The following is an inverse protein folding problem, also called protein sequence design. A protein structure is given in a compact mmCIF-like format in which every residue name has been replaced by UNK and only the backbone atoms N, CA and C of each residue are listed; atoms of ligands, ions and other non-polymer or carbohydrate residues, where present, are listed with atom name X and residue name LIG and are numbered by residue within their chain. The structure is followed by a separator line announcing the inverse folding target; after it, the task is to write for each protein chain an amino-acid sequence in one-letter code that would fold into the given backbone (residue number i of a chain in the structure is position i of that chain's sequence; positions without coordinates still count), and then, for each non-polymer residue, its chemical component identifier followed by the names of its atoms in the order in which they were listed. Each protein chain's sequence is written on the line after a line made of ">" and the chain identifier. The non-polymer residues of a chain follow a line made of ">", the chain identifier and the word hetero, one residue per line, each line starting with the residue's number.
data_IF_555301229349
#
_entry.id   IF_555301229349
#
_cell.length_a   1.000
_cell.length_b   1.000
_cell.length_c   1.000
_cell.angle_alpha   90.00
_cell.angle_beta   90.00
_cell.angle_gamma   90.00
#
_symmetry.space_group_name_H-M   'P 1'
#
loop_
_entity.id
_entity.type
_entity.pdbx_description
1 polymer ?
#
# COMPACT_ATOMS: atom_id res chain seq x y z
N UNK A 1 -8.70 -13.15 8.98
CA UNK A 1 -7.50 -13.95 8.43
C UNK A 1 -7.21 -13.11 7.35
N UNK A 2 -5.83 -12.86 6.74
CA UNK A 2 -5.36 -12.45 6.14
C UNK A 2 -4.28 -13.63 5.52
N UNK A 3 -5.09 -14.15 4.37
CA UNK A 3 -3.86 -15.38 3.82
C UNK A 3 -3.41 -14.92 2.75
N UNK A 4 -1.94 -14.30 2.77
CA UNK A 4 -1.40 -14.12 1.74
C UNK A 4 -1.10 -14.78 0.64
N UNK A 5 -1.95 -15.51 0.42
CA UNK A 5 -1.62 -16.66 -1.17
C UNK A 5 -1.36 -16.15 -2.61
N UNK A 6 0.22 -15.98 -1.97
CA UNK A 6 1.34 -15.97 -3.75
C UNK A 6 0.99 -17.13 -4.15
N UNK A 7 -0.14 -17.27 -5.11
CA UNK A 7 -0.29 -18.36 -6.60
C UNK A 7 0.83 -18.15 -6.71
N UNK A 8 1.63 -19.29 -7.15
CA UNK A 8 2.93 -19.04 -7.57
C UNK A 8 3.13 -19.38 -9.10
N UNK A 9 3.68 -19.08 -9.88
CA UNK A 9 4.58 -19.47 -10.70
C UNK A 9 5.50 -20.77 -10.45
N UNK A 10 5.68 -21.27 -11.48
CA UNK A 10 6.61 -22.70 -11.42
C UNK A 10 7.93 -22.20 -11.17
N UNK A 11 8.30 -20.79 -10.54
CA UNK A 11 9.97 -20.74 -10.44
C UNK A 11 9.92 -20.30 -9.05
N UNK A 12 8.87 -20.61 -8.13
CA UNK A 12 8.99 -20.57 -6.57
C UNK A 12 9.19 -21.59 -5.61
N UNK A 13 11.04 -21.75 -5.80
CA UNK A 13 11.50 -22.86 -5.11
C UNK A 13 11.31 -22.93 -3.56
N UNK A 14 10.74 -22.40 -2.96
CA UNK A 14 10.58 -22.10 -1.36
C UNK A 14 8.96 -21.28 -0.96
N UNK A 15 8.33 -21.30 -1.46
CA UNK A 15 7.39 -20.47 -1.36
C UNK A 15 6.53 -21.24 0.37
N UNK A 16 6.80 -19.94 1.34
CA UNK A 16 5.98 -21.01 2.37
C UNK A 16 4.68 -19.61 2.70
N UNK A 17 4.12 -20.30 3.51
CA UNK A 17 2.85 -19.27 4.04
C UNK A 17 3.11 -19.44 5.69
N UNK A 18 2.52 -18.10 6.55
CA UNK A 18 2.82 -18.06 7.76
C UNK A 18 1.54 -17.31 7.94
N UNK A 19 0.96 -17.56 9.36
CA UNK A 19 -0.19 -17.09 9.57
C UNK A 19 0.48 -15.96 10.63
N UNK A 20 0.63 -14.79 10.75
CA UNK A 20 1.31 -13.53 11.43
C UNK A 20 0.20 -12.65 11.26
N UNK A 21 0.08 -12.44 12.77
CA UNK A 21 -0.69 -10.65 13.16
C UNK A 21 0.49 -9.59 13.10
N UNK A 22 0.91 -8.86 12.28
CA UNK A 22 1.92 -7.72 12.22
C UNK A 22 1.74 -6.86 13.18
N UNK A 23 0.45 -6.90 13.76
CA UNK A 23 0.36 -5.88 15.08
C UNK A 23 0.78 -6.41 16.44
N UNK A 24 0.73 -7.57 16.15
CA UNK A 24 1.43 -8.16 17.91
C UNK A 24 2.70 -8.70 17.12
N UNK A 25 3.35 -7.75 18.30
CA UNK A 25 4.97 -7.54 18.58
C UNK A 25 5.89 -9.21 18.70
N UNK A 26 4.96 -10.01 19.23
CA UNK A 26 5.81 -11.11 19.98
C UNK A 26 5.52 -11.98 18.22
N UNK A 27 3.86 -12.35 17.75
CA UNK A 27 4.10 -13.14 16.35
C UNK A 27 5.19 -12.73 14.94
N UNK A 28 5.76 -11.19 15.34
CA UNK A 28 6.56 -10.80 14.28
C UNK A 28 8.04 -11.09 14.78
N UNK A 29 8.21 -10.99 16.09
CA UNK A 29 9.21 -11.83 16.85
C UNK A 29 9.44 -12.82 16.50
N UNK A 30 8.92 -14.30 16.71
CA UNK A 30 8.88 -15.39 16.20
C UNK A 30 8.68 -15.32 15.08
N UNK A 31 8.24 -15.17 13.61
CA UNK A 31 8.10 -15.05 12.84
C UNK A 31 9.59 -14.75 11.95
N UNK A 32 10.14 -13.72 12.52
CA UNK A 32 11.84 -13.32 12.04
C UNK A 32 12.59 -14.14 12.75
N UNK A 33 12.30 -14.64 13.87
CA UNK A 33 13.22 -15.66 14.45
C UNK A 33 13.45 -17.35 12.89
N UNK A 34 11.96 -17.16 12.87
CA UNK A 34 11.95 -18.62 11.92
C UNK A 34 12.56 -17.99 10.53
N UNK A 35 11.95 -17.06 9.80
CA UNK A 35 13.02 -16.73 8.34
C UNK A 35 14.69 -16.59 8.96
N UNK A 36 15.33 -16.09 9.96
CA UNK A 36 16.78 -15.90 10.11
C UNK A 36 17.29 -17.34 10.35
N UNK A 37 16.54 -18.23 11.02
CA UNK A 37 16.76 -20.01 11.05
C UNK A 37 17.04 -20.65 9.65
N UNK A 38 15.78 -19.74 8.79
CA UNK A 38 15.95 -21.06 7.42
C UNK A 38 16.58 -20.04 6.54
N UNK A 39 16.72 -18.95 6.51
CA UNK A 39 17.21 -18.05 5.10
C UNK A 39 18.13 -17.04 5.77
N UNK A 40 18.77 -17.31 6.79
CA UNK A 40 19.52 -16.25 7.33
C UNK A 40 19.84 -14.84 6.63
N UNK A 41 19.52 -14.26 5.46
CA UNK A 41 19.28 -13.07 4.77
C UNK A 41 17.48 -12.75 4.10
N UNK A 42 17.80 -11.58 4.15
CA UNK A 42 16.24 -11.22 3.35
C UNK A 42 16.73 -10.19 2.29
N UNK A 43 16.46 -10.24 0.46
CA UNK A 43 16.67 -9.15 0.05
C UNK A 43 15.68 -8.00 -0.64
N UNK A 44 14.47 -8.47 -0.23
CA UNK A 44 13.01 -7.93 -0.10
C UNK A 44 12.50 -7.80 0.88
N UNK A 45 12.15 -6.66 1.19
CA UNK A 45 10.44 -6.53 2.40
C UNK A 45 9.99 -5.61 1.93
N UNK A 46 8.59 -6.33 1.06
CA UNK A 46 7.35 -5.78 0.74
C UNK A 46 6.05 -5.92 2.23
N UNK A 47 6.26 -4.78 2.41
CA UNK A 47 5.54 -4.07 4.02
C UNK A 47 3.19 -3.81 3.08
N UNK A 48 2.71 -4.68 2.83
CA UNK A 48 1.79 -4.71 1.88
C UNK A 48 0.21 -4.80 2.53
N UNK A 49 0.60 -4.98 3.57
CA UNK A 49 -0.87 -5.88 5.05
C UNK A 49 -1.24 -4.47 5.80
N UNK A 50 -2.40 -3.95 5.32
CA UNK A 50 -3.12 -3.17 5.95
C UNK A 50 -4.77 -3.31 5.83
N UNK A 51 -5.67 -2.52 6.90
CA UNK A 51 -6.95 -2.47 6.76
C UNK A 51 -7.26 -0.87 6.38
N UNK A 52 -8.34 -0.91 6.37
CA UNK A 52 -9.12 0.33 6.11
C UNK A 52 -10.92 -0.15 6.77
N UNK A 53 -11.39 1.01 7.17
CA UNK A 53 -12.23 1.18 7.92
C UNK A 53 -13.00 2.80 7.22
N UNK A 54 -14.22 2.58 6.33
CA UNK A 54 -15.14 4.24 6.12
C UNK A 54 -15.72 4.40 7.81
N UNK A 55 -15.38 5.69 8.32
CA UNK A 55 -15.86 6.26 9.74
C UNK A 55 -16.44 7.23 9.96
N UNK A 56 -16.14 8.20 11.00
CA UNK A 56 -17.26 9.44 10.66
C UNK A 56 -16.53 10.90 10.84
N UNK A 57 -17.00 11.84 10.90
CA UNK A 57 -16.27 13.37 11.28
C UNK A 57 -15.04 12.41 12.34
N UNK A 58 -13.91 13.51 12.92
CA UNK A 58 -12.98 13.14 13.59
C UNK A 58 -13.56 13.16 15.34
N UNK A 59 -14.83 14.21 15.37
CA UNK A 59 -15.23 14.10 16.73
C UNK A 59 -16.05 12.91 17.10
N UNK A 60 -16.32 12.00 16.28
CA UNK A 60 -17.27 10.96 16.18
C UNK A 60 -16.67 9.75 15.78
N UNK A 61 -15.22 9.92 15.26
CA UNK A 61 -14.60 9.04 15.14
C UNK A 61 -14.47 7.73 16.26
N UNK A 62 -14.61 6.44 15.97
CA UNK A 62 -14.31 5.55 16.94
C UNK A 62 -12.73 5.37 17.13
N UNK A 63 -12.58 5.04 18.36
CA UNK A 63 -11.27 5.12 18.98
C UNK A 63 -10.66 3.62 18.52
N UNK A 64 -11.28 2.81 19.15
CA UNK A 64 -10.70 1.20 18.66
C UNK A 64 -10.41 1.34 17.13
N UNK A 65 -11.36 1.92 15.79
CA UNK A 65 -10.98 1.89 14.62
C UNK A 65 -10.24 2.62 14.57
N UNK A 66 -9.69 3.96 14.82
CA UNK A 66 -8.62 4.40 14.96
C UNK A 66 -6.92 3.70 15.53
N UNK A 67 -7.86 2.96 16.30
CA UNK A 67 -6.01 2.07 17.17
C UNK A 67 -6.11 0.85 16.42
N UNK A 68 -7.25 0.49 15.55
CA UNK A 68 -6.98 -0.58 14.78
C UNK A 68 -5.96 -0.27 13.54
N UNK A 69 -6.32 0.49 13.17
CA UNK A 69 -5.37 0.73 11.52
C UNK A 69 -4.45 1.42 11.86
N UNK A 70 -4.22 1.71 13.35
CA UNK A 70 -2.71 2.83 13.72
C UNK A 70 -1.67 1.67 14.05
N UNK A 71 -2.52 0.06 14.69
CA UNK A 71 -1.98 -0.48 15.14
C UNK A 71 -1.54 -1.40 13.67
N UNK A 72 -2.24 -1.96 12.77
CA UNK A 72 -1.90 -2.54 11.79
C UNK A 72 -1.27 -1.75 10.46
N UNK A 73 -1.80 -0.62 10.22
CA UNK A 73 -1.05 0.45 9.07
C UNK A 73 0.43 0.71 9.33
N UNK A 74 0.50 1.47 10.69
CA UNK A 74 1.71 2.01 11.09
C UNK A 74 2.51 1.27 11.63
N UNK A 75 2.26 0.65 12.77
CA UNK A 75 3.21 0.15 13.75
C UNK A 75 3.45 -1.09 13.52
N UNK A 76 2.77 -2.04 12.84
CA UNK A 76 2.86 -3.66 11.86
C UNK A 76 3.88 -2.92 10.93
N UNK A 77 3.45 -2.20 9.95
CA UNK A 77 4.69 -1.70 8.92
C UNK A 77 6.22 -1.75 9.67
N UNK A 78 6.25 -0.81 10.91
CA UNK A 78 7.34 0.01 11.78
C UNK A 78 7.97 -1.62 12.32
N UNK A 79 7.22 -2.41 12.79
CA UNK A 79 7.82 -4.09 13.55
C UNK A 79 8.27 -4.44 12.75
N UNK A 80 7.70 -4.79 11.67
CA UNK A 80 8.16 -6.02 10.65
C UNK A 80 9.44 -5.42 9.94
N UNK A 81 9.74 -3.83 9.75
CA UNK A 81 10.85 -3.65 9.22
C UNK A 81 12.23 -3.41 10.21
N UNK A 82 11.78 -3.09 11.46
CA UNK A 82 12.37 -2.77 12.39
C UNK A 82 13.24 -4.31 12.48
N UNK A 83 12.34 -5.12 12.35
CA UNK A 83 12.92 -6.82 13.33
C UNK A 83 13.55 -7.47 11.78
N UNK A 84 12.90 -7.13 10.74
CA UNK A 84 14.07 -7.17 9.17
C UNK A 84 15.09 -6.93 8.80
N UNK A 85 15.22 -5.86 9.21
CA UNK A 85 16.67 -4.65 8.59
C UNK A 85 18.18 -5.42 9.37
N UNK A 86 17.86 -6.06 10.09
CA UNK A 86 19.20 -6.89 10.77
C UNK A 86 19.68 -7.79 9.52
N UNK A 87 18.67 -8.61 8.75
CA UNK A 87 18.57 -9.78 7.75
C UNK A 87 18.83 -8.66 6.37
N UNK A 88 19.15 -7.65 6.33
CA UNK A 88 19.34 -6.93 5.03
C UNK A 88 20.50 -6.36 5.32
N UNK A 89 21.32 -6.12 6.45
CA UNK A 89 22.09 -4.98 6.47
C UNK A 89 23.48 -5.51 6.06
N UNK A 90 23.84 -6.71 5.40
CA UNK A 90 24.63 -7.15 5.45
C UNK A 90 25.53 -6.81 3.81
N UNK A 91 23.90 -7.33 3.02
CA UNK A 91 24.10 -7.16 1.32
C UNK A 91 23.35 -5.70 0.90
N UNK A 92 22.90 -4.90 1.62
CA UNK A 92 21.78 -4.31 0.94
C UNK A 92 20.11 -5.22 0.87
N UNK A 93 19.72 -4.61 -0.11
CA UNK A 93 18.36 -4.62 -0.54
C UNK A 93 17.75 -3.51 -0.91
N UNK A 94 15.78 -4.02 -0.73
CA UNK A 94 15.02 -3.44 -1.33
C UNK A 94 13.66 -3.52 -0.10
N UNK A 95 13.17 -1.88 0.43
CA UNK A 95 12.08 -2.25 1.24
C UNK A 95 11.15 -1.33 0.64
N UNK A 96 9.97 -2.04 -0.04
CA UNK A 96 8.75 -1.46 -0.65
C UNK A 96 7.35 -0.93 0.21
N UNK A 97 6.73 0.02 0.44
CA UNK A 97 6.18 -0.08 1.90
C UNK A 97 4.79 0.74 0.99
N UNK A 98 3.39 -0.36 1.37
CA UNK A 98 2.14 0.34 0.46
C UNK A 98 1.71 1.42 1.98
N UNK A 99 1.54 2.76 1.26
CA UNK A 99 1.05 3.56 1.77
C UNK A 99 -0.20 4.02 0.56
N UNK A 100 -0.71 4.74 0.32
CA UNK A 100 -2.29 5.63 -0.42
C UNK A 100 -2.13 6.84 -1.36
N UNK A 101 -2.74 6.71 -2.31
CA UNK A 101 -2.94 8.26 -2.38
C UNK A 101 -3.84 9.15 -1.04
N UNK A 102 -4.55 8.52 -0.52
CA UNK A 102 -4.86 9.06 0.68
C UNK A 102 -3.66 9.48 2.17
N UNK A 103 -2.80 8.68 1.62
CA UNK A 103 -1.58 9.14 2.23
C UNK A 103 -1.01 10.63 2.03
N UNK A 104 -1.24 11.27 0.80
CA UNK A 104 -0.74 12.17 0.22
C UNK A 104 -1.62 13.37 0.20
N UNK A 105 -2.99 12.73 0.23
CA UNK A 105 -4.14 14.03 0.70
C UNK A 105 -5.13 13.28 1.22
N UNK A 106 -6.16 13.29 1.67
CA UNK A 106 -7.31 13.35 2.49
C UNK A 106 -8.47 12.92 1.78
N UNK A 107 -8.96 11.76 2.67
CA UNK A 107 -10.47 11.09 1.95
C UNK A 107 -11.31 11.81 2.93
N UNK A 108 -12.02 11.62 2.46
CA UNK A 108 -13.42 12.01 3.55
C UNK A 108 -13.76 11.13 4.84
N UNK A 109 -14.25 11.26 5.92
CA UNK A 109 -14.30 10.27 6.70
C UNK A 109 -13.30 8.96 7.32
N UNK A 110 -11.90 9.14 6.32
CA UNK A 110 -11.15 8.39 6.69
C UNK A 110 -9.63 8.84 7.17
N UNK A 111 -10.04 9.44 8.87
CA UNK A 111 -8.91 10.44 9.30
C UNK A 111 -7.66 9.68 10.03
N UNK A 112 -8.37 8.37 10.39
CA UNK A 112 -7.11 7.48 10.97
C UNK A 112 -6.10 6.53 9.99
N UNK A 113 -6.92 6.59 8.86
CA UNK A 113 -6.62 5.51 7.49
C UNK A 113 -5.35 6.81 6.94
N UNK A 114 -6.14 8.30 6.82
CA UNK A 114 -5.03 9.20 6.29
C UNK A 114 -3.74 9.35 6.47
N UNK A 115 -3.73 9.53 8.27
CA UNK A 115 -2.88 9.78 9.37
C UNK A 115 -1.99 8.48 8.97
N UNK A 116 -2.17 7.15 8.92
CA UNK A 116 -1.54 5.97 8.92
C UNK A 116 -0.64 5.71 8.04
N UNK A 117 -1.29 6.18 6.36
CA UNK A 117 -0.65 6.29 5.33
C UNK A 117 0.26 7.23 5.14
N UNK A 118 -0.41 8.63 5.60
CA UNK A 118 0.61 9.70 5.57
C UNK A 118 2.00 9.25 6.43
N UNK A 119 2.21 8.67 8.15
CA UNK A 119 2.93 8.26 8.33
C UNK A 119 4.13 7.24 7.72
N UNK A 120 3.04 6.29 6.97
CA UNK A 120 4.15 5.04 6.18
C UNK A 120 5.13 5.99 5.60
N UNK A 121 4.85 7.15 4.40
CA UNK A 121 5.36 7.79 3.68
C UNK A 121 6.76 8.54 4.08
N UNK A 122 6.49 9.28 5.58
CA UNK A 122 7.39 9.75 5.88
C UNK A 122 8.33 8.71 7.06
N UNK A 123 8.17 7.29 7.07
CA UNK A 123 8.70 6.56 7.64
C UNK A 123 9.78 5.86 6.75
N UNK A 124 8.84 5.90 5.66
CA UNK A 124 9.77 5.44 4.63
C UNK A 124 10.92 6.38 3.87
N UNK A 125 10.84 7.77 4.12
CA UNK A 125 12.01 8.46 4.25
C UNK A 125 13.16 8.50 5.12
N UNK A 126 12.84 8.12 6.08
CA UNK A 126 13.76 7.30 7.52
C UNK A 126 14.45 6.91 7.23
N UNK A 127 13.58 5.49 6.98
CA UNK A 127 14.48 4.11 6.64
C UNK A 127 15.80 4.49 5.08
N UNK A 128 15.15 5.11 4.17
CA UNK A 128 15.72 5.42 3.12
C UNK A 128 17.46 5.92 3.30
N UNK A 129 17.13 7.05 4.65
CA UNK A 129 18.26 7.98 4.67
C UNK A 129 19.39 7.22 5.74
N UNK A 130 18.43 6.61 6.81
CA UNK A 130 19.01 6.16 8.16
C UNK A 130 19.57 4.98 7.25
N UNK A 131 19.39 4.06 6.17
CA UNK A 131 20.29 2.43 6.01
C UNK A 131 20.72 2.53 4.42
N UNK A 132 20.31 4.08 3.51
CA UNK A 132 20.98 4.24 2.28
C UNK A 132 22.72 3.60 2.41
N UNK A 133 23.10 4.05 3.03
CA UNK A 133 24.63 3.43 3.29
C UNK A 133 24.86 2.03 3.43
N UNK A 134 24.21 1.00 4.24
CA UNK A 134 24.00 -0.01 3.84
C UNK A 134 23.73 -0.79 2.78
N UNK A 135 23.41 0.05 1.55
CA UNK A 135 22.86 -0.51 0.01
C UNK A 135 21.50 -0.73 0.71
N UNK A 136 20.74 -0.09 1.25
CA UNK A 136 19.35 -0.36 1.32
C UNK A 136 18.46 0.40 0.77
N UNK A 137 17.67 0.20 -0.22
CA UNK A 137 16.79 1.25 -1.01
C UNK A 137 15.51 1.30 0.02
N UNK A 138 14.71 2.38 0.25
CA UNK A 138 13.26 2.03 0.99
C UNK A 138 12.16 3.41 0.08
N UNK A 139 11.27 2.61 -0.32
CA UNK A 139 10.58 3.45 -1.27
C UNK A 139 9.05 3.14 -0.96
N UNK A 140 7.74 4.14 -1.04
CA UNK A 140 6.28 3.85 -0.46
C UNK A 140 5.65 3.33 -1.89
N UNK A 141 4.93 2.80 -2.41
CA UNK A 141 3.64 3.14 -3.13
C UNK A 141 2.72 3.48 -2.98
N UNK A 142 1.81 4.51 -3.80
CA UNK A 142 0.62 5.07 -3.26
C UNK A 142 -0.44 4.74 -4.15
N UNK A 143 -0.88 3.69 -3.92
CA UNK A 143 -1.83 2.96 -5.04
C UNK A 143 -3.63 3.92 -5.00
N UNK A 144 -4.22 4.20 -5.89
CA UNK A 144 -5.84 4.55 -6.12
C UNK A 144 -6.10 3.71 -5.47
N UNK A 145 -7.67 3.45 -6.22
CA UNK A 145 -8.56 2.61 -6.14
C UNK A 145 -8.71 1.48 -7.14
N UNK A 146 -7.60 0.28 -6.25
CA UNK A 146 -7.15 -0.86 -6.60
C UNK A 146 -8.69 -2.25 -6.56
N UNK A 147 -8.94 -3.42 -7.49
CA UNK A 147 -9.87 -4.12 -7.24
C UNK A 147 -9.50 -5.24 -6.62
N UNK A 148 -9.80 -5.19 -5.28
CA UNK A 148 -9.38 -5.85 -4.22
C UNK A 148 -10.55 -6.53 -3.33
N UNK A 149 -10.48 -7.40 -2.81
CA UNK A 149 -11.97 -8.15 -1.62
C UNK A 149 -11.68 -6.76 -0.46
N UNK A 150 -10.57 -6.05 -0.52
CA UNK A 150 -10.67 -5.06 0.53
C UNK A 150 -11.60 -4.13 0.16
N UNK A 151 -11.58 -3.55 -1.04
CA UNK A 151 -12.90 -2.57 -1.75
C UNK A 151 -14.02 -3.02 -1.77
N UNK A 152 -14.57 -4.24 -2.10
CA UNK A 152 -15.77 -5.13 -1.89
C UNK A 152 -16.27 -5.28 -0.47
N UNK A 153 -15.30 -5.38 0.35
CA UNK A 153 -15.71 -5.44 2.00
C UNK A 153 -15.93 -3.84 2.01
N UNK A 154 -15.54 -3.00 1.56
CA UNK A 154 -15.86 -1.43 2.04
C UNK A 154 -16.98 -1.06 1.16
N UNK A 155 -17.31 -1.64 -0.05
CA UNK A 155 -18.22 -0.80 -1.23
C UNK A 155 -19.28 -1.00 -1.71
N UNK A 156 -18.85 -2.57 -1.30
CA UNK A 156 -20.57 -3.97 -2.31
C UNK A 156 -19.17 -4.38 -3.04
N UNK A 157 -19.83 -5.67 -3.48
CA UNK A 157 -18.97 -6.74 -4.71
C UNK A 157 -19.70 -5.65 -6.15
N UNK A 158 -18.65 -5.97 -7.06
CA UNK A 158 -18.95 -5.81 -8.47
C UNK A 158 -20.56 -6.19 -9.25
N UNK A 159 -20.97 -7.12 -8.00
CA UNK A 159 -22.75 -7.54 -8.80
C UNK A 159 -23.66 -7.15 -7.82
N UNK A 160 -23.48 -6.28 -6.72
CA UNK A 160 -24.23 -5.51 -5.63
C UNK A 160 -24.54 -4.12 -6.02
N UNK A 161 -25.62 -3.50 -6.48
CA UNK A 161 -26.34 -1.87 -6.74
C UNK A 161 -24.92 -0.89 -6.50
N UNK A 162 -24.75 -1.38 -4.52
CA UNK A 162 -23.74 -0.03 -4.00
C UNK A 162 -22.45 -0.21 -4.52
N UNK A 163 -21.81 -1.49 -4.79
CA UNK A 163 -20.65 -1.62 -5.46
C UNK A 163 -20.21 -1.35 -6.70
N UNK A 164 -21.52 -1.67 -7.74
CA UNK A 164 -22.15 -0.80 -9.13
C UNK A 164 -21.58 0.49 -8.98
N UNK A 165 -22.53 1.19 -8.29
CA UNK A 165 -22.41 2.89 -8.17
C UNK A 165 -20.86 3.20 -7.70
N UNK A 166 -20.56 2.54 -6.70
CA UNK A 166 -19.21 3.04 -6.00
C UNK A 166 -17.92 2.92 -7.64
N UNK A 167 -18.11 1.51 -8.11
CA UNK A 167 -17.05 1.47 -9.19
C UNK A 167 -17.34 2.52 -10.46
N UNK A 168 -18.40 2.40 -10.39
CA UNK A 168 -18.88 3.90 -11.47
C UNK A 168 -18.22 5.51 -11.19
N UNK A 169 -18.71 5.57 -10.07
CA UNK A 169 -18.03 6.86 -9.58
C UNK A 169 -16.56 6.93 -9.47
N UNK A 170 -15.94 5.69 -8.87
CA UNK A 170 -14.60 5.78 -9.07
C UNK A 170 -13.95 5.69 -10.80
N UNK A 171 -14.06 5.55 -11.44
CA UNK A 171 -14.38 5.27 -13.00
C UNK A 171 -14.43 6.94 -13.84
N UNK A 172 -15.65 7.31 -13.34
CA UNK A 172 -15.49 9.06 -13.54
C UNK A 172 -14.42 9.95 -12.95
N UNK A 173 -13.90 9.14 -11.34
CA UNK A 173 -12.85 10.61 -10.99
C UNK A 173 -11.51 10.04 -10.78
N UNK A 174 -11.25 8.84 -12.06
CA UNK A 174 -9.88 8.27 -12.72
C UNK A 174 -9.75 8.92 -14.20
N UNK A 175 -8.89 9.52 -14.25
CA UNK A 175 -8.28 9.96 -15.42
C UNK A 175 -8.23 9.04 -16.71
N UNK A 176 -7.87 7.46 -15.90
CA UNK A 176 -7.94 6.49 -16.84
C UNK A 176 -9.13 5.68 -17.17
N UNK A 177 -10.97 6.05 -16.26
CA UNK A 177 -11.54 5.93 -16.68
C UNK A 177 -12.03 4.17 -16.22
N UNK A 178 -11.10 3.54 -15.23
CA UNK A 178 -10.87 2.63 -14.70
C UNK A 178 -10.52 2.37 -13.18
N UNK A 179 -10.46 1.40 -12.19
CA UNK A 179 -10.29 1.07 -11.21
C UNK A 179 -8.67 0.46 -11.45
N UNK A 180 -7.90 0.83 -10.74
CA UNK A 180 -6.24 -0.22 -10.94
C UNK A 180 -6.75 -2.52 -10.65
N UNK A 181 -5.86 -2.83 -11.39
CA UNK A 181 -5.36 -4.01 -11.08
C UNK A 181 -4.41 -4.48 -10.25
N UNK A 182 -4.52 -5.29 -9.32
CA UNK A 182 -3.60 -6.00 -8.58
C UNK A 182 -2.01 -6.43 -9.34
N UNK A 183 -2.76 -6.90 -10.12
CA UNK A 183 -0.89 -7.22 -11.21
C UNK A 183 -0.32 -6.12 -11.50
N UNK A 184 -0.72 -4.44 -11.49
CA UNK A 184 -0.42 -3.41 -12.17
C UNK A 184 0.35 -2.89 -10.90
N UNK A 185 0.20 -3.07 -9.40
CA UNK A 185 0.49 -2.61 -8.36
C UNK A 185 1.82 -3.62 -8.56
N UNK A 186 1.70 -5.03 -8.51
CA UNK A 186 2.72 -5.83 -8.60
C UNK A 186 4.06 -5.62 -9.49
N UNK A 187 3.68 -5.04 -10.35
CA UNK A 187 4.47 -4.96 -11.84
C UNK A 187 5.35 -3.84 -11.26
N UNK A 188 5.20 -2.88 -10.08
CA UNK A 188 5.54 -1.63 -9.93
C UNK A 188 6.24 -2.26 -9.07
N UNK A 189 6.03 -3.22 -8.03
CA UNK A 189 6.53 -3.90 -6.83
C UNK A 189 7.81 -4.44 -7.45
N UNK A 190 7.71 -5.35 -8.29
CA UNK A 190 8.83 -5.72 -8.68
C UNK A 190 10.31 -4.71 -9.49
N UNK A 191 9.51 -3.58 -10.11
CA UNK A 191 10.39 -2.55 -10.55
C UNK A 191 11.17 -2.12 -9.36
N UNK A 192 10.71 -1.67 -8.19
CA UNK A 192 11.26 -1.16 -7.09
C UNK A 192 12.32 -2.09 -6.49
N UNK A 193 11.74 -3.48 -6.56
CA UNK A 193 12.45 -4.71 -5.84
C UNK A 193 13.93 -4.82 -6.26
N UNK A 194 13.91 -4.64 -7.84
CA UNK A 194 14.87 -5.28 -8.91
C UNK A 194 16.01 -3.66 -8.74
N UNK A 195 17.00 -4.69 -9.53
CA UNK A 195 18.23 -3.39 -9.45
C UNK A 195 17.88 -2.63 -10.17
N UNK A 196 16.45 -2.27 -11.55
CA UNK A 196 16.27 -1.24 -12.46
C UNK A 196 16.20 -0.05 -11.58
N UNK A 197 15.91 -0.28 -10.38
CA UNK A 197 15.65 1.05 -9.61
C UNK A 197 16.41 1.24 -8.79
N UNK A 198 17.97 1.05 -8.76
CA UNK A 198 19.20 0.89 -7.93
C UNK A 198 19.51 2.70 -7.64
N UNK A 199 18.84 3.34 -8.18
CA UNK A 199 19.45 4.83 -7.55
C UNK A 199 17.45 5.41 -7.27
N UNK A 200 16.86 5.02 -7.06
CA UNK A 200 15.43 5.59 -6.39
C UNK A 200 15.20 5.12 -4.76
N UNK A 201 15.27 5.68 -4.25
CA UNK A 201 14.90 5.92 -2.60
C UNK A 201 14.55 6.97 -1.94
N UNK A 202 13.76 6.79 -1.51
CA UNK A 202 13.45 7.86 -0.39
C UNK A 202 11.54 8.43 -0.90
N UNK A 203 11.67 7.81 -2.13
CA UNK A 203 10.41 8.55 -3.20
C UNK A 203 8.95 7.23 -2.36
N UNK A 204 7.92 8.23 -3.04
CA UNK A 204 6.55 7.61 -2.99
C UNK A 204 6.17 8.26 -4.68
N UNK A 205 5.80 6.71 -4.94
CA UNK A 205 5.33 6.64 -6.37
C UNK A 205 3.97 6.28 -6.36
N UNK A 206 2.97 7.16 -7.07
CA UNK A 206 1.52 7.17 -7.51
C UNK A 206 1.30 6.00 -8.64
N UNK A 207 0.71 5.46 -8.13
CA UNK A 207 0.00 4.11 -9.00
C UNK A 207 -1.94 4.78 -9.23
N UNK A 208 -2.14 5.09 -9.31
CA UNK A 208 -3.63 5.77 -9.14
C UNK A 208 -4.65 6.25 -10.38
N UNK A 209 -4.18 5.61 -11.69
CA UNK A 209 -4.53 5.96 -12.56
C UNK A 209 -4.75 7.74 -12.74
N UNK A 210 -3.95 8.43 -12.38
CA UNK A 210 -4.09 9.72 -12.47
C UNK A 210 -4.71 10.82 -11.50
N UNK A 211 -5.67 10.07 -10.65
CA UNK A 211 -6.72 11.05 -9.10
C UNK A 211 -5.93 11.74 -8.95
N UNK A 212 -4.65 11.81 -8.77
CA UNK A 212 -3.86 13.27 -7.75
C UNK A 212 -3.01 14.25 -8.82
N UNK A 213 -3.33 13.20 -10.04
CA UNK A 213 -2.96 14.43 -11.11
C UNK A 213 -3.64 15.92 -11.74
N UNK A 214 -4.50 15.97 -11.07
CA UNK A 214 -5.63 17.58 -11.43
C UNK A 214 -5.95 17.94 -10.31
N UNK A 215 -6.59 19.60 -10.02
CA UNK A 215 -6.76 19.68 -9.10
C UNK A 215 -7.71 20.12 -8.99
N UNK A 216 -8.99 19.83 -9.56
CA UNK A 216 -9.97 19.97 -10.65
C UNK A 216 -10.90 18.73 -10.60
N UNK A 217 -11.90 18.69 -9.54
CA UNK A 217 -12.72 16.96 -9.93
C UNK A 217 -13.63 17.58 -10.99
N UNK A 218 -12.99 17.45 -12.55
CA UNK A 218 -13.89 18.34 -13.57
C UNK A 218 -15.23 17.45 -13.74
N UNK A 219 -16.70 18.14 -13.70
CA UNK A 219 -17.54 18.10 -14.84
C UNK A 219 -16.95 17.56 -16.15
N UNK A 220 -15.83 17.74 -16.30
CA UNK A 220 -15.09 18.25 -17.58
C UNK A 220 -14.81 16.80 -18.15
N UNK A 221 -15.00 15.33 -16.90
CA UNK A 221 -14.64 14.03 -17.43
C UNK A 221 -16.08 13.55 -17.64
N UNK A 222 -17.12 13.91 -17.54
CA UNK A 222 -18.51 12.93 -17.71
C UNK A 222 -18.76 12.74 -18.82
N UNK A 223 -18.50 13.87 -19.87
CA UNK A 223 -19.26 14.02 -21.18
C UNK A 223 -17.97 14.48 -22.25
N UNK A 224 -18.36 14.43 -23.52
CA UNK A 224 -17.66 15.10 -24.62
C UNK A 224 -17.47 16.67 -24.54
N UNK A 225 -18.42 17.28 -23.43
CA UNK A 225 -18.30 18.75 -23.73
C UNK A 225 -17.68 19.76 -23.72
N UNK A 226 -16.33 18.72 -22.89
CA UNK A 226 -15.08 19.73 -22.85
C UNK A 226 -14.88 20.31 -24.66
N UNK A 227 -15.01 19.01 -25.14
CA UNK A 227 -15.27 19.29 -27.25
C UNK A 227 -15.78 20.48 -27.60
N UNK A 228 -16.85 20.89 -27.17
CA UNK A 228 -17.47 22.14 -27.50
C UNK A 228 -16.55 23.52 -27.12
N UNK A 229 -15.59 23.87 -25.99
CA UNK A 229 -15.40 24.21 -25.44
C UNK A 229 -14.16 25.17 -26.33
N UNK A 230 -13.24 24.04 -27.07
CA UNK A 230 -12.53 24.38 -27.81
C UNK A 230 -12.80 25.00 -29.35
N UNK A 231 -14.21 24.82 -29.71
CA UNK A 231 -14.30 25.51 -30.67
C UNK A 231 -14.72 27.22 -30.52
#
# INVERSE_FOLDING_TARGET
>A
EISACLVGSEMCIRDRAYNVDIASEQQVVDFVSDIKEQFGRIDVLFNNAGVDNAADRIHEYPIDVYDKIMNVDMRGTFLMTKMMLPLMMNQGGSIVNTSSFSGQAADLYRSGYNAAKGAVINFTKSIAIEYGREGIRANAIAPGTIETPLVDKLTGTSEDDAGKTFRENQKWMTPLGRLGKPEEVAKLVVFLASDDSSFITGETIRIDGGVMAYTWPGEMLSDDSWKQTLE
#
